data_IF_275351957144
#
_entry.id   IF_275351957144
#
_cell.length_a   1.000
_cell.length_b   1.000
_cell.length_c   1.000
_cell.angle_alpha   90.00
_cell.angle_beta   90.00
_cell.angle_gamma   90.00
#
_symmetry.space_group_name_H-M   'P 1'
#
loop_
_entity.id
_entity.type
_entity.pdbx_description
1 polymer ?
#
# COMPACT_ATOMS: atom_id res chain seq x y z
N UNK A 1 17.76 -1.90 -3.86
CA UNK A 1 17.02 -1.82 -2.63
C UNK A 1 16.73 -0.29 -2.16
N UNK A 2 14.71 -0.12 -2.25
CA UNK A 2 14.33 1.37 -2.26
C UNK A 2 14.83 1.62 -0.46
N UNK A 3 15.62 2.82 -0.16
CA UNK A 3 15.87 3.16 1.10
C UNK A 3 14.68 3.80 2.23
N UNK A 4 14.01 2.37 2.82
CA UNK A 4 13.05 2.46 3.10
C UNK A 4 13.32 3.27 4.89
N UNK A 5 14.45 4.18 5.03
CA UNK A 5 14.19 5.15 6.30
C UNK A 5 14.33 6.34 5.98
N UNK A 6 14.20 6.58 4.34
CA UNK A 6 13.88 7.87 4.15
C UNK A 6 11.94 8.00 4.74
N UNK A 7 11.04 6.87 4.22
CA UNK A 7 9.83 6.33 4.60
C UNK A 7 9.39 7.56 6.13
N UNK A 8 9.65 6.77 6.55
CA UNK A 8 9.88 7.58 8.34
C UNK A 8 9.70 9.32 8.34
N UNK A 9 10.30 9.92 6.80
CA UNK A 9 10.77 11.35 7.32
C UNK A 9 9.88 11.90 6.16
N UNK A 10 9.11 11.24 5.49
CA UNK A 10 7.88 11.27 4.51
C UNK A 10 6.35 11.79 5.33
N UNK A 11 6.45 11.10 6.30
CA UNK A 11 5.12 11.72 7.36
C UNK A 11 4.32 12.78 7.53
N UNK A 12 3.49 12.78 7.09
CA UNK A 12 2.67 14.22 6.66
C UNK A 12 2.73 14.86 5.80
N UNK A 13 3.60 14.22 4.64
CA UNK A 13 4.11 14.17 2.81
C UNK A 13 2.73 13.46 1.83
N UNK A 14 2.36 14.56 1.03
CA UNK A 14 1.80 13.71 0.25
C UNK A 14 3.12 12.64 -0.54
N UNK A 15 2.76 11.53 -0.86
CA UNK A 15 3.93 10.28 -1.15
C UNK A 15 2.60 9.65 -2.55
N UNK A 16 3.14 8.79 -3.22
CA UNK A 16 3.29 8.28 -4.39
C UNK A 16 4.01 6.83 -4.57
N UNK A 17 3.58 5.96 -4.53
CA UNK A 17 3.55 4.29 -4.25
C UNK A 17 3.81 3.63 -5.70
N UNK A 18 4.46 3.70 -6.67
CA UNK A 18 4.45 2.85 -7.30
C UNK A 18 4.76 1.45 -7.69
N UNK A 19 3.47 0.45 -8.48
CA UNK A 19 4.28 -0.44 -7.96
C UNK A 19 4.62 -0.90 -9.65
N UNK A 20 5.33 -2.34 -10.13
CA UNK A 20 5.72 -2.99 -11.36
C UNK A 20 4.71 -2.98 -12.02
N UNK A 21 2.99 -3.08 -11.86
CA UNK A 21 2.06 -3.38 -12.70
C UNK A 21 1.68 -2.11 -13.28
N UNK A 22 2.24 -0.94 -13.39
CA UNK A 22 2.51 0.56 -13.57
C UNK A 22 1.02 0.61 -12.55
N UNK A 23 0.56 0.18 -12.04
CA UNK A 23 -1.04 1.20 -10.78
C UNK A 23 0.78 1.87 -10.01
N UNK A 24 -0.23 2.89 -9.41
CA UNK A 24 0.34 3.47 -8.63
C UNK A 24 -0.81 4.28 -7.17
N UNK A 25 -0.30 4.51 -5.67
CA UNK A 25 -1.31 4.71 -4.77
C UNK A 25 -0.59 6.32 -4.55
N UNK A 26 -1.75 7.58 -4.75
CA UNK A 26 -1.17 8.79 -4.09
C UNK A 26 -1.91 9.11 -2.61
N UNK A 27 -1.26 9.29 -1.53
CA UNK A 27 -1.93 9.84 -0.43
C UNK A 27 -0.77 10.29 0.46
N UNK A 28 -1.52 10.39 1.70
CA UNK A 28 -0.82 11.62 2.63
C UNK A 28 -0.04 10.76 3.33
N UNK A 29 1.30 10.43 3.73
CA UNK A 29 1.74 9.45 4.12
C UNK A 29 1.47 10.11 5.95
N UNK A 30 0.71 8.90 7.02
CA UNK A 30 -0.21 9.23 8.09
C UNK A 30 0.73 8.78 8.92
N UNK A 31 1.62 7.19 9.13
CA UNK A 31 2.03 7.24 10.08
C UNK A 31 3.45 5.73 9.28
N UNK A 32 4.35 5.03 9.87
CA UNK A 32 4.51 4.17 9.78
C UNK A 32 4.80 2.82 10.72
N UNK A 33 4.66 1.25 10.16
CA UNK A 33 5.15 0.65 11.55
C UNK A 33 6.19 -0.37 10.39
N UNK A 34 6.80 -1.11 11.53
CA UNK A 34 6.91 -0.76 12.92
C UNK A 34 7.36 0.56 13.48
N UNK A 35 7.07 1.57 14.66
CA UNK A 35 7.74 2.25 14.97
C UNK A 35 9.24 2.26 15.48
N UNK A 36 10.09 1.38 15.23
CA UNK A 36 11.53 1.54 14.98
C UNK A 36 12.09 0.24 14.14
N UNK A 37 12.71 0.41 13.43
CA UNK A 37 13.59 -1.04 12.88
C UNK A 37 13.19 -0.40 11.40
N UNK A 38 12.75 -1.82 9.99
CA UNK A 38 12.36 -1.77 9.08
C UNK A 38 11.10 -1.39 9.13
N UNK A 39 11.04 -0.51 8.39
CA UNK A 39 9.46 -0.06 7.68
C UNK A 39 8.86 -1.13 6.81
N UNK A 40 7.84 -1.47 7.18
CA UNK A 40 6.80 -2.79 6.96
C UNK A 40 5.43 -2.33 6.11
N UNK A 41 4.92 -1.91 7.10
CA UNK A 41 3.51 -0.99 6.81
C UNK A 41 3.59 0.20 6.94
N UNK A 42 3.03 1.39 5.99
CA UNK A 42 2.75 2.41 5.69
C UNK A 42 0.71 2.85 5.63
N UNK A 43 0.51 3.79 6.99
CA UNK A 43 -1.07 4.20 6.59
C UNK A 43 -1.26 5.25 5.51
N UNK A 44 -1.72 5.15 5.01
CA UNK A 44 -2.31 6.59 3.90
C UNK A 44 -3.77 7.09 4.28
N UNK A 45 -3.58 8.34 4.27
CA UNK A 45 -5.00 8.91 4.21
C UNK A 45 -5.29 9.80 2.87
N UNK A 46 -6.37 9.92 2.28
CA UNK A 46 -6.93 10.56 1.39
C UNK A 46 -6.44 9.79 0.37
N UNK A 47 -6.11 8.49 0.30
CA UNK A 47 -5.33 8.25 -0.62
C UNK A 47 -6.37 7.68 -2.14
N UNK A 48 -5.83 7.97 -3.04
CA UNK A 48 -6.14 7.16 -4.49
C UNK A 48 -5.72 6.21 -5.19
N UNK A 49 -5.78 5.09 -6.02
CA UNK A 49 -5.16 3.98 -6.20
C UNK A 49 -5.51 4.50 -7.78
N UNK A 50 -4.56 4.34 -8.42
CA UNK A 50 -4.88 4.77 -10.08
C UNK A 50 -4.38 3.45 -11.09
N UNK A 51 -4.63 2.84 -11.99
CA UNK A 51 -4.31 1.75 -12.76
C UNK A 51 -3.13 2.05 -13.74
N UNK A 52 -2.59 1.27 -14.31
CA UNK A 52 -1.46 1.61 -15.53
C UNK A 52 -1.92 2.52 -16.17
N UNK A 53 -3.31 2.76 -16.76
CA UNK A 53 -3.48 3.71 -17.92
C UNK A 53 -4.41 4.77 -17.34
N UNK A 54 -4.15 5.26 -16.30
CA UNK A 54 -4.35 6.36 -15.20
C UNK A 54 -6.08 6.62 -15.12
N UNK A 55 -6.36 5.42 -14.59
CA UNK A 55 -7.86 5.46 -14.30
C UNK A 55 -8.02 5.27 -12.73
N UNK A 56 -8.74 6.39 -11.96
CA UNK A 56 -8.63 6.26 -10.82
C UNK A 56 -10.15 4.99 -10.80
N UNK A 57 -9.31 4.31 -9.53
CA UNK A 57 -10.23 3.24 -9.27
C UNK A 57 -10.66 3.18 -7.93
N UNK A 58 -11.98 3.77 -8.16
CA UNK A 58 -12.98 4.22 -7.43
C UNK A 58 -13.07 4.18 -5.67
N UNK A 59 -13.17 5.03 -4.81
CA UNK A 59 -13.86 4.68 -3.27
C UNK A 59 -12.45 4.26 -2.12
N UNK A 60 -11.71 4.64 -1.90
CA UNK A 60 -10.59 4.12 -0.91
C UNK A 60 -11.74 4.78 0.38
N UNK A 61 -11.42 3.43 1.63
CA UNK A 61 -11.55 4.33 2.49
C UNK A 61 -10.51 5.61 2.66
N UNK A 62 -10.83 6.08 3.74
CA UNK A 62 -10.29 7.64 4.72
C UNK A 62 -9.20 7.33 4.73
N UNK A 63 -9.10 6.00 5.32
CA UNK A 63 -7.16 5.93 5.49
C UNK A 63 -7.00 4.28 5.23
N UNK A 64 -6.08 4.21 4.61
CA UNK A 64 -5.69 2.52 4.25
C UNK A 64 -4.38 2.37 4.91
N UNK A 65 -4.19 0.69 5.03
CA UNK A 65 -2.60 0.20 5.22
C UNK A 65 -1.93 0.05 3.93
N UNK A 66 -1.03 0.22 3.79
CA UNK A 66 -0.26 -0.19 2.81
C UNK A 66 0.84 -0.94 2.81
N UNK A 67 1.59 -2.24 2.22
CA UNK A 67 3.02 -2.51 2.80
C UNK A 67 3.48 -1.82 1.25
N UNK A 68 4.62 -1.34 1.35
CA UNK A 68 5.83 -0.39 0.28
C UNK A 68 6.53 -1.18 0.20
N UNK A 69 6.24 -2.35 0.15
CA UNK A 69 7.46 -3.60 -0.37
C UNK A 69 6.82 -4.18 -1.60
N UNK A 70 7.33 -4.63 -2.40
CA UNK A 70 7.23 -5.53 -3.86
C UNK A 70 6.46 -6.95 -3.05
N UNK A 71 5.51 -7.42 -3.49
CA UNK A 71 5.05 -8.25 -3.44
C UNK A 71 6.28 -9.70 -3.97
N UNK A 72 6.25 -10.27 -3.03
CA UNK A 72 7.46 -11.56 -3.65
C UNK A 72 6.41 -12.97 -3.25
N UNK A 73 5.46 -13.12 -3.25
CA UNK A 73 4.59 -14.66 -3.63
C UNK A 73 2.62 -14.37 -3.55
N UNK A 74 2.36 -14.88 -3.89
CA UNK A 74 0.74 -15.52 -4.14
C UNK A 74 1.09 -16.63 -2.82
N UNK A 75 0.59 -16.88 -1.72
CA UNK A 75 0.19 -18.30 -1.04
C UNK A 75 -1.11 -18.20 -0.69
N UNK A 76 -2.00 -19.39 -1.04
CA UNK A 76 -3.48 -19.38 -0.85
C UNK A 76 -3.30 -19.91 0.66
N UNK A 77 -4.06 -19.47 1.55
CA UNK A 77 -3.91 -19.98 3.03
C UNK A 77 -5.27 -20.99 3.55
N UNK A 78 -6.50 -20.34 2.57
CA UNK A 78 -7.94 -20.74 2.76
C UNK A 78 -8.15 -20.60 1.37
N UNK A 79 -8.82 -22.16 0.96
CA UNK A 79 -9.76 -22.26 -0.26
C UNK A 79 -11.19 -21.81 -0.11
N UNK A 80 -11.70 -21.29 -0.74
CA UNK A 80 -13.54 -21.11 -0.78
C UNK A 80 -14.21 -22.02 0.06
N UNK A 81 -15.12 -21.86 0.97
CA UNK A 81 -15.31 -22.78 1.74
C UNK A 81 -16.97 -22.79 0.69
N UNK A 82 -16.58 -23.92 -0.06
CA UNK A 82 -17.69 -24.41 -0.71
C UNK A 82 -18.75 -25.00 0.29
N UNK A 83 -20.27 -24.47 0.34
CA UNK A 83 -20.93 -24.81 0.93
C UNK A 83 -21.59 -26.24 0.36
N UNK A 84 -21.26 -27.59 0.25
CA UNK A 84 -21.52 -28.83 0.09
C UNK A 84 -23.08 -28.14 -0.08
N UNK A 85 -24.05 -28.40 -1.07
CA UNK A 85 -25.48 -28.57 -1.01
C UNK A 85 -25.89 -28.83 -2.60
#
# INVERSE_FOLDING_TARGET
MPTYSKLRQMESHRVRIDYDTGAYIVGYLATVRPADGPVQLVKLTSAKVVDADGSEMSDLPAEMWVCPNVLTGFNLEEGPSGRDS
#
